data_IF_639759730858
#
_entry.id   IF_639759730858
#
_cell.length_a   1.000
_cell.length_b   1.000
_cell.length_c   1.000
_cell.angle_alpha   90.00
_cell.angle_beta   90.00
_cell.angle_gamma   90.00
#
_symmetry.space_group_name_H-M   'P 1'
#
loop_
_entity.id
_entity.type
_entity.pdbx_description
1 polymer ?
#
# COMPACT_ATOMS: atom_id res chain seq x y z
N UNK A 1 -0.51 29.02 22.51
CA UNK A 1 -2.11 29.18 22.07
C UNK A 1 -2.16 28.32 20.81
N UNK A 2 -3.15 27.41 21.38
CA UNK A 2 -3.45 26.28 20.01
C UNK A 2 -4.26 26.37 18.52
N UNK A 3 -3.84 26.11 17.61
CA UNK A 3 -4.69 26.00 16.93
C UNK A 3 -4.84 24.44 16.48
N UNK A 4 -6.11 24.34 16.76
CA UNK A 4 -6.50 22.72 16.41
C UNK A 4 -6.85 22.87 14.95
N UNK A 5 -6.56 22.25 14.75
CA UNK A 5 -7.30 22.22 12.72
C UNK A 5 -8.20 20.66 12.81
N UNK A 6 -9.51 21.44 12.44
CA UNK A 6 -10.69 20.26 12.31
C UNK A 6 -10.84 19.84 10.88
N UNK A 7 -10.58 17.85 10.93
CA UNK A 7 -10.86 17.28 10.12
C UNK A 7 -12.36 17.47 9.76
N UNK A 8 -12.93 17.74 8.42
CA UNK A 8 -14.27 17.34 8.10
C UNK A 8 -14.28 16.07 6.86
N UNK A 9 -15.18 15.14 7.41
CA UNK A 9 -15.14 14.00 6.57
C UNK A 9 -16.45 14.07 5.98
N UNK A 10 -16.08 14.12 4.52
CA UNK A 10 -18.11 13.91 3.94
C UNK A 10 -17.85 12.93 3.23
N UNK A 11 -18.92 11.64 4.22
CA UNK A 11 -19.01 10.28 3.12
C UNK A 11 -20.21 10.93 1.96
N UNK A 12 -20.24 10.10 1.09
CA UNK A 12 -20.82 9.59 -0.24
C UNK A 12 -20.51 8.22 -0.80
N UNK A 13 -21.46 8.09 -0.08
CA UNK A 13 -21.89 6.02 -0.75
C UNK A 13 -22.38 6.45 -2.48
N UNK A 14 -21.86 5.32 -3.76
CA UNK A 14 -22.56 5.48 -4.93
C UNK A 14 -22.38 4.12 -5.14
N UNK A 15 -23.27 2.71 -5.33
CA UNK A 15 -24.04 1.38 -5.73
C UNK A 15 -24.32 1.76 -7.26
N UNK A 16 -23.60 1.60 -7.92
CA UNK A 16 -24.31 0.44 -9.57
C UNK A 16 -23.65 -0.61 -10.10
N UNK A 17 -24.87 -1.20 -9.85
CA UNK A 17 -25.05 -2.77 -10.33
C UNK A 17 -25.12 -3.20 -12.32
N UNK A 18 -24.30 -4.01 -12.91
CA UNK A 18 -24.21 -3.49 -14.46
C UNK A 18 -24.00 -5.60 -14.44
N UNK A 19 -25.38 -5.72 -15.13
CA UNK A 19 -25.56 -7.26 -15.80
C UNK A 19 -24.77 -7.39 -17.00
N UNK A 20 -24.04 -8.73 -16.32
CA UNK A 20 -23.16 -9.46 -17.21
C UNK A 20 -24.08 -10.58 -18.58
N UNK A 21 -23.68 -10.03 -19.62
CA UNK A 21 -24.25 -11.09 -20.92
C UNK A 21 -22.91 -11.04 -21.93
N UNK A 22 -22.87 -12.43 -22.62
CA UNK A 22 -21.54 -11.87 -23.74
C UNK A 22 -21.17 -13.27 -23.77
N UNK A 23 -21.21 -14.16 -24.79
CA UNK A 23 -20.86 -15.54 -24.77
C UNK A 23 -19.59 -15.70 -25.31
N UNK A 24 -18.99 -16.98 -25.02
CA UNK A 24 -17.64 -17.44 -25.60
C UNK A 24 -17.84 -17.85 -26.95
N UNK A 25 -17.05 -18.06 -27.31
CA UNK A 25 -16.19 -18.95 -28.48
C UNK A 25 -14.88 -19.22 -28.53
N UNK A 26 -14.44 -20.67 -28.42
CA UNK A 26 -13.08 -20.97 -28.28
C UNK A 26 -12.95 -21.51 -29.80
N UNK A 27 -11.59 -21.43 -30.32
CA UNK A 27 -10.80 -21.40 -30.84
C UNK A 27 -9.51 -22.48 -30.59
N UNK A 28 -9.61 -23.50 -30.70
CA UNK A 28 -8.11 -23.89 -30.61
C UNK A 28 -7.33 -24.74 -31.68
N UNK A 29 -5.82 -24.14 -31.37
CA UNK A 29 -5.06 -24.45 -32.14
C UNK A 29 -3.62 -24.62 -31.21
N UNK A 30 -3.07 -25.72 -31.04
CA UNK A 30 -2.91 -26.77 -30.84
C UNK A 30 -0.56 -26.51 -30.83
N UNK A 31 -0.10 -27.11 -30.17
CA UNK A 31 1.67 -25.88 -30.28
C UNK A 31 2.68 -26.31 -30.99
N UNK A 32 3.28 -25.70 -31.59
CA UNK A 32 4.64 -25.86 -32.11
C UNK A 32 6.32 -25.51 -31.32
N UNK A 33 6.35 -26.31 -30.85
CA UNK A 33 7.79 -25.91 -29.59
C UNK A 33 8.92 -25.44 -30.60
N UNK A 34 9.24 -24.07 -30.31
CA UNK A 34 10.42 -23.91 -30.64
C UNK A 34 11.03 -22.54 -29.22
N UNK A 35 12.44 -23.68 -28.79
CA UNK A 35 12.41 -22.97 -27.67
C UNK A 35 13.89 -21.85 -28.43
N UNK A 36 13.58 -20.41 -28.53
CA UNK A 36 14.21 -19.33 -28.65
C UNK A 36 14.41 -18.85 -27.16
N UNK A 37 15.80 -19.02 -27.01
CA UNK A 37 16.22 -19.01 -25.73
C UNK A 37 16.08 -17.49 -26.02
N UNK A 38 15.16 -16.38 -25.82
CA UNK A 38 15.33 -15.51 -25.52
C UNK A 38 16.40 -15.14 -24.19
N UNK A 39 17.55 -14.23 -24.21
CA UNK A 39 18.33 -13.78 -23.41
C UNK A 39 17.14 -12.09 -23.23
N UNK A 40 16.28 -11.75 -22.70
CA UNK A 40 16.09 -10.51 -21.75
C UNK A 40 17.01 -9.53 -21.61
N UNK A 41 16.96 -9.14 -22.71
CA UNK A 41 17.83 -7.79 -23.13
C UNK A 41 16.55 -6.49 -22.06
N UNK A 42 16.41 -6.55 -20.87
CA UNK A 42 15.76 -5.80 -19.95
C UNK A 42 16.16 -4.32 -20.95
N UNK A 43 15.09 -3.91 -21.62
CA UNK A 43 14.69 -2.74 -21.98
C UNK A 43 15.11 -1.40 -20.87
N UNK A 44 16.07 -1.21 -20.30
CA UNK A 44 15.91 -0.32 -18.86
C UNK A 44 15.17 1.02 -19.16
N UNK A 45 14.01 1.51 -18.68
CA UNK A 45 13.29 2.51 -18.93
C UNK A 45 14.19 3.52 -18.06
N UNK A 46 14.22 4.46 -18.35
CA UNK A 46 14.43 6.00 -17.17
C UNK A 46 13.73 7.19 -17.32
N UNK A 47 14.24 8.01 -16.77
CA UNK A 47 13.13 9.20 -16.48
C UNK A 47 13.26 9.68 -18.05
N UNK A 48 14.07 9.55 -19.02
CA UNK A 48 13.82 10.43 -20.34
C UNK A 48 12.15 10.21 -21.07
N UNK A 49 11.98 8.49 -20.63
CA UNK A 49 11.15 8.05 -21.37
C UNK A 49 9.79 8.41 -21.06
N UNK A 50 9.63 9.63 -20.27
CA UNK A 50 8.51 10.02 -19.52
C UNK A 50 7.70 10.66 -20.93
N UNK A 51 6.13 10.55 -20.90
CA UNK A 51 5.35 11.16 -21.91
C UNK A 51 5.66 12.27 -21.90
N UNK A 52 5.56 13.17 -22.86
CA UNK A 52 5.83 14.92 -22.42
C UNK A 52 4.70 15.48 -22.10
N UNK A 53 3.44 14.71 -22.29
CA UNK A 53 1.64 14.93 -21.66
C UNK A 53 1.61 14.98 -20.46
N UNK A 54 2.51 13.73 -19.87
CA UNK A 54 2.74 13.92 -18.22
C UNK A 54 3.50 14.26 -17.46
N UNK A 55 4.95 15.03 -17.85
CA UNK A 55 6.15 15.99 -17.25
C UNK A 55 5.60 16.95 -16.54
N UNK A 56 4.90 18.01 -16.91
CA UNK A 56 4.30 19.04 -16.32
C UNK A 56 3.67 18.74 -15.55
N UNK A 57 2.73 18.12 -15.18
CA UNK A 57 1.66 17.53 -14.21
C UNK A 57 2.23 17.47 -12.88
N UNK A 58 3.13 15.70 -13.40
CA UNK A 58 4.49 15.37 -12.36
C UNK A 58 5.53 15.96 -11.61
N UNK A 59 5.83 17.07 -12.42
CA UNK A 59 7.05 17.80 -11.87
C UNK A 59 6.13 19.12 -10.76
N UNK A 60 5.50 19.23 -11.09
CA UNK A 60 4.56 20.09 -10.86
C UNK A 60 4.00 19.14 -9.39
N UNK A 61 3.25 18.41 -8.81
CA UNK A 61 3.09 17.34 -7.79
C UNK A 61 4.29 17.54 -7.00
N UNK A 62 5.56 16.68 -7.19
CA UNK A 62 6.59 16.34 -7.03
C UNK A 62 7.30 17.81 -6.08
N UNK A 63 7.14 19.02 -7.22
CA UNK A 63 7.44 20.63 -6.49
C UNK A 63 6.62 21.02 -5.29
N UNK A 64 5.36 21.29 -5.43
CA UNK A 64 4.49 21.75 -5.33
C UNK A 64 4.29 21.22 -3.66
N UNK A 65 3.61 19.53 -4.17
CA UNK A 65 3.07 18.55 -2.98
C UNK A 65 3.82 18.17 -2.39
N UNK A 66 4.85 16.87 -2.70
CA UNK A 66 5.56 16.08 -2.26
C UNK A 66 6.68 17.01 -1.52
N UNK A 67 7.49 17.81 -2.06
CA UNK A 67 8.22 18.39 -1.29
C UNK A 67 8.31 19.39 -0.49
N UNK A 68 7.14 20.08 -0.24
CA UNK A 68 6.35 21.34 0.37
C UNK A 68 6.08 20.86 1.58
N UNK A 69 5.15 19.45 1.32
CA UNK A 69 4.50 18.78 2.53
C UNK A 69 5.16 17.74 3.41
N UNK A 70 6.64 17.62 2.64
CA UNK A 70 7.75 16.37 2.92
C UNK A 70 7.62 15.36 3.41
N UNK A 71 6.29 14.50 2.17
CA UNK A 71 6.16 12.96 1.84
C UNK A 71 7.03 12.20 2.02
N UNK A 72 8.09 12.94 0.97
CA UNK A 72 9.50 11.75 0.45
C UNK A 72 10.69 12.13 1.43
N UNK A 73 10.82 13.47 2.13
CA UNK A 73 11.39 13.26 3.21
C UNK A 73 12.02 12.07 4.18
N UNK A 74 10.94 11.05 4.63
CA UNK A 74 10.86 10.77 5.77
C UNK A 74 11.31 9.32 5.14
N UNK A 75 12.60 8.46 5.65
CA UNK A 75 13.35 7.89 5.12
C UNK A 75 12.54 6.15 5.80
N UNK A 76 11.03 6.05 5.32
CA UNK A 76 10.56 4.92 5.68
C UNK A 76 9.21 4.77 4.66
N UNK A 77 9.48 5.68 3.62
CA UNK A 77 8.57 5.50 2.38
C UNK A 77 8.81 3.21 1.89
N UNK A 78 7.78 3.10 1.24
CA UNK A 78 8.16 1.34 0.94
C UNK A 78 8.83 1.33 -0.06
N UNK A 79 9.33 2.60 -0.95
CA UNK A 79 11.00 1.89 -1.14
C UNK A 79 11.94 2.04 -0.37
N UNK A 80 12.07 2.69 1.05
CA UNK A 80 12.89 2.10 2.23
C UNK A 80 12.61 1.26 2.42
N UNK A 81 11.68 0.91 2.43
CA UNK A 81 11.14 -0.39 3.46
C UNK A 81 11.67 -1.90 2.45
N UNK A 82 11.62 -1.89 1.58
CA UNK A 82 11.66 -3.02 0.44
C UNK A 82 13.34 -2.92 0.75
N UNK A 83 13.95 -2.10 0.75
CA UNK A 83 15.26 -1.84 0.70
C UNK A 83 16.54 -2.73 1.91
N UNK A 84 15.46 -1.74 2.88
CA UNK A 84 15.95 -2.38 4.04
C UNK A 84 15.30 -3.54 4.71
N UNK A 85 14.58 -4.33 3.88
CA UNK A 85 14.17 -5.78 3.89
C UNK A 85 14.52 -6.58 2.33
N UNK A 86 15.59 -6.28 1.71
CA UNK A 86 16.04 -6.55 1.30
C UNK A 86 15.74 -7.05 -0.26
N UNK A 87 14.38 -6.67 -0.33
CA UNK A 87 13.51 -6.52 -1.87
C UNK A 87 11.99 -7.63 -1.03
N UNK A 88 11.71 -7.63 0.34
CA UNK A 88 10.84 -8.10 0.91
C UNK A 88 9.65 -7.03 1.90
N UNK A 89 8.71 -7.44 1.95
CA UNK A 89 7.74 -6.92 2.95
C UNK A 89 7.02 -7.59 3.86
N UNK A 90 7.11 -7.47 4.94
CA UNK A 90 6.10 -8.17 6.25
C UNK A 90 5.39 -7.16 6.48
N UNK A 91 4.16 -7.55 7.02
CA UNK A 91 2.98 -7.06 7.45
C UNK A 91 2.46 -7.67 9.03
N UNK A 92 1.99 -6.93 10.00
CA UNK A 92 0.68 -7.73 10.60
C UNK A 92 -0.29 -6.94 10.28
N UNK A 93 -1.35 -7.68 10.92
CA UNK A 93 -2.76 -7.23 10.55
C UNK A 93 -3.60 -7.03 11.81
N UNK A 94 -3.42 -5.80 12.07
CA UNK A 94 -4.23 -5.56 12.97
C UNK A 94 -5.56 -5.44 13.06
N UNK A 95 -6.29 -6.68 13.58
CA UNK A 95 -8.06 -6.46 13.33
C UNK A 95 -8.51 -5.99 14.97
N UNK A 96 -9.04 -4.80 14.71
CA UNK A 96 -10.46 -4.54 15.12
C UNK A 96 -11.70 -4.54 15.37
N UNK A 97 -12.11 -6.01 15.02
CA UNK A 97 -13.25 -5.92 14.86
C UNK A 97 -13.41 -6.90 15.76
N UNK A 98 -15.04 -7.55 15.93
CA UNK A 98 -15.88 -8.55 16.57
C UNK A 98 -15.46 -9.48 15.70
N UNK A 99 -15.22 -9.73 14.50
CA UNK A 99 -15.25 -10.86 13.41
C UNK A 99 -14.41 -12.15 13.54
N UNK A 100 -14.76 -13.32 13.46
CA UNK A 100 -14.00 -14.10 13.24
C UNK A 100 -13.27 -13.98 11.94
N UNK A 101 -11.53 -14.92 11.95
CA UNK A 101 -10.68 -14.93 10.83
C UNK A 101 -10.86 -16.42 10.91
N UNK A 102 -11.37 -17.19 10.10
CA UNK A 102 -11.44 -18.44 9.32
C UNK A 102 -9.86 -18.06 8.84
N UNK A 103 -8.82 -19.23 8.50
CA UNK A 103 -7.64 -20.18 8.18
C UNK A 103 -7.83 -19.44 6.19
N UNK A 104 -8.69 -19.59 5.87
CA UNK A 104 -8.79 -19.26 4.52
C UNK A 104 -9.13 -17.61 4.16
N UNK A 105 -9.76 -16.96 5.04
CA UNK A 105 -9.82 -15.36 5.02
C UNK A 105 -8.04 -15.20 4.99
N UNK A 106 -7.55 -15.40 6.30
CA UNK A 106 -6.36 -14.78 6.78
C UNK A 106 -5.42 -15.12 5.63
N UNK A 107 -5.46 -16.71 4.67
CA UNK A 107 -4.32 -16.89 3.66
C UNK A 107 -4.43 -15.82 2.42
N UNK A 108 -5.78 -15.92 2.37
CA UNK A 108 -6.41 -14.82 1.33
C UNK A 108 -6.19 -13.06 1.48
N UNK A 109 -6.04 -12.60 2.80
CA UNK A 109 -5.40 -11.12 2.74
C UNK A 109 -3.45 -11.07 2.68
N UNK A 110 -3.34 -12.36 2.95
CA UNK A 110 -1.49 -12.20 2.72
C UNK A 110 -1.93 -11.93 1.29
N UNK A 111 -2.33 -12.99 0.67
CA UNK A 111 -2.24 -13.05 -1.19
C UNK A 111 -2.86 -11.36 -1.49
N UNK A 112 -4.04 -11.05 -0.83
CA UNK A 112 -4.54 -9.69 -1.39
C UNK A 112 -3.51 -8.62 -0.92
N UNK A 113 -2.98 -8.71 0.05
CA UNK A 113 -1.50 -7.81 0.28
C UNK A 113 -0.41 -7.70 -0.27
N UNK A 114 -0.19 -8.90 -0.63
CA UNK A 114 1.22 -9.40 -1.94
C UNK A 114 0.79 -8.56 -3.58
N UNK A 115 -0.65 -8.99 -3.70
CA UNK A 115 -0.92 -8.62 -5.14
C UNK A 115 -1.05 -7.04 -5.22
N UNK A 116 -1.84 -6.07 -3.78
CA UNK A 116 -1.86 -5.05 -3.92
C UNK A 116 -0.68 -3.97 -4.32
N UNK A 117 0.04 -4.50 -2.89
CA UNK A 117 1.22 -4.10 -3.30
C UNK A 117 1.77 -4.10 -4.89
N UNK A 118 2.14 -5.03 -5.10
CA UNK A 118 3.11 -5.43 -6.57
C UNK A 118 2.22 -4.78 -8.01
N UNK A 119 1.37 -4.61 -7.66
CA UNK A 119 0.32 -3.86 -8.66
C UNK A 119 0.95 -2.34 -8.64
N UNK A 120 1.70 -1.94 -7.46
CA UNK A 120 2.19 -0.92 -7.57
C UNK A 120 3.86 -1.37 -8.19
N UNK A 121 4.23 -1.97 -7.48
CA UNK A 121 5.92 -2.12 -8.11
C UNK A 121 6.49 -2.59 -9.03
N UNK A 122 5.72 -3.40 -9.44
CA UNK A 122 5.54 -4.01 -10.96
C UNK A 122 6.41 -2.97 -11.73
N UNK A 123 5.50 -1.52 -11.91
CA UNK A 123 6.19 -0.51 -12.45
C UNK A 123 7.49 -0.23 -12.57
N UNK A 124 7.22 -0.44 -11.54
CA UNK A 124 9.29 -0.19 -11.36
C UNK A 124 10.44 -1.23 -11.30
N UNK A 125 10.07 -2.58 -11.60
CA UNK A 125 10.91 -3.70 -12.47
C UNK A 125 11.71 -2.99 -13.55
N UNK A 126 13.38 -2.86 -13.45
CA UNK A 126 13.56 -3.03 -14.78
C UNK A 126 13.93 -1.23 -15.23
N UNK A 127 13.29 -0.44 -13.96
CA UNK A 127 13.29 1.41 -14.32
C UNK A 127 14.29 1.34 -13.45
N UNK A 128 14.90 2.39 -14.16
CA UNK A 128 16.37 3.45 -13.31
C UNK A 128 16.97 2.83 -12.47
N UNK A 129 17.74 1.78 -12.59
CA UNK A 129 18.55 0.99 -11.66
C UNK A 129 17.63 0.26 -10.24
N UNK A 130 16.32 0.33 -10.25
CA UNK A 130 15.77 -0.33 -9.18
C UNK A 130 15.91 -1.90 -9.03
N UNK A 131 16.70 -2.47 -7.77
CA UNK A 131 17.23 -3.62 -8.19
C UNK A 131 16.51 -4.60 -7.89
N UNK A 132 15.21 -4.67 -7.46
CA UNK A 132 14.27 -5.89 -7.23
C UNK A 132 13.27 -6.04 -8.24
N UNK A 133 12.64 -7.15 -7.98
CA UNK A 133 12.04 -8.03 -8.40
C UNK A 133 10.56 -8.06 -8.26
N UNK A 134 10.00 -9.01 -8.40
CA UNK A 134 8.36 -9.28 -7.37
C UNK A 134 8.53 -9.04 -5.87
N UNK A 135 7.63 -7.78 -5.28
CA UNK A 135 8.45 -8.25 -3.87
C UNK A 135 7.59 -9.20 -3.11
N UNK A 136 8.16 -10.27 -2.37
CA UNK A 136 7.23 -10.85 -1.36
C UNK A 136 7.25 -10.45 -0.37
N UNK A 137 5.79 -10.71 0.03
CA UNK A 137 4.81 -9.75 1.34
C UNK A 137 4.22 -11.29 2.05
N UNK A 138 4.52 -10.90 3.18
CA UNK A 138 4.16 -11.58 4.32
C UNK A 138 3.18 -11.16 5.52
N UNK A 139 2.55 -11.66 5.76
CA UNK A 139 1.93 -11.72 7.32
C UNK A 139 2.41 -12.72 8.47
N UNK A 140 3.13 -11.63 9.11
CA UNK A 140 4.34 -12.39 10.34
C UNK A 140 3.36 -11.98 11.60
N UNK A 141 2.52 -12.00 11.66
CA UNK A 141 1.72 -11.68 13.19
C UNK A 141 0.51 -11.17 12.85
N UNK A 142 -0.73 -11.67 13.84
CA UNK A 142 -2.11 -11.48 14.11
C UNK A 142 -2.35 -10.35 15.03
N UNK A 143 -2.62 -9.03 15.02
CA UNK A 143 -2.72 -8.79 16.82
C UNK A 143 -4.32 -8.30 16.28
N UNK A 144 -4.77 -9.27 17.72
CA UNK A 144 -6.67 -9.26 17.80
C UNK A 144 -6.95 -8.78 19.16
N UNK A 145 -8.26 -8.32 19.96
CA UNK A 145 -8.49 -8.18 21.16
C UNK A 145 -8.76 -9.66 22.07
N UNK A 146 -9.32 -10.64 20.85
CA UNK A 146 -9.68 -11.70 21.95
C UNK A 146 -8.66 -12.94 20.80
N UNK A 147 -7.93 -13.79 21.18
CA UNK A 147 -7.06 -14.70 20.44
C UNK A 147 -8.06 -15.88 19.79
N UNK A 148 -9.22 -15.98 20.92
CA UNK A 148 -10.70 -17.31 20.40
C UNK A 148 -11.13 -16.77 18.32
N UNK A 149 -10.74 -15.51 18.49
CA UNK A 149 -10.79 -14.67 16.80
C UNK A 149 -9.93 -15.40 15.84
N UNK A 150 -9.08 -15.76 16.07
CA UNK A 150 -8.43 -16.79 15.45
C UNK A 150 -8.79 -18.00 14.72
N UNK A 151 -9.78 -18.70 14.04
CA UNK A 151 -10.31 -19.56 14.15
C UNK A 151 -9.28 -20.76 12.72
N UNK A 152 -9.02 -22.11 13.84
CA UNK A 152 -7.83 -23.08 12.67
C UNK A 152 -6.56 -22.37 13.13
N UNK A 153 -6.49 -21.69 14.09
CA UNK A 153 -4.98 -20.92 14.16
C UNK A 153 -3.59 -22.24 13.95
N UNK A 154 -2.92 -22.00 12.95
CA UNK A 154 -1.97 -22.31 12.82
C UNK A 154 -0.82 -22.49 13.41
N UNK A 155 0.52 -23.41 13.91
CA UNK A 155 1.27 -23.77 14.43
C UNK A 155 2.40 -22.41 14.60
N UNK A 156 2.39 -21.92 12.99
CA UNK A 156 3.44 -20.90 12.44
C UNK A 156 2.62 -19.55 12.55
N UNK A 157 1.41 -19.73 12.81
CA UNK A 157 1.07 -17.96 13.06
C UNK A 157 0.95 -17.66 14.22
N UNK A 158 1.54 -16.16 14.56
CA UNK A 158 1.86 -15.58 15.97
C UNK A 158 0.54 -14.47 16.70
N UNK A 159 0.09 -14.60 17.30
CA UNK A 159 -1.17 -13.67 17.88
C UNK A 159 -0.67 -13.21 18.73
N UNK A 160 -0.62 -11.85 18.36
CA UNK A 160 -0.56 -10.67 19.81
C UNK A 160 -2.22 -10.15 20.07
N UNK A 161 -2.61 -10.32 21.49
CA UNK A 161 -3.26 -9.83 21.93
C UNK A 161 -3.20 -8.33 22.78
N UNK A 162 -2.08 -8.11 23.29
CA UNK A 162 -2.29 -6.56 23.26
C UNK A 162 -2.95 -5.76 22.84
N UNK A 163 -3.75 -4.68 23.97
CA UNK A 163 -3.93 -3.53 23.04
C UNK A 163 -3.61 -2.23 23.44
N UNK A 164 -3.90 -1.35 22.95
CA UNK A 164 -4.06 0.26 22.96
C UNK A 164 -5.55 0.71 23.16
N UNK A 165 -5.54 2.00 23.60
CA UNK A 165 -6.66 2.98 22.96
C UNK A 165 -6.54 3.35 21.74
N UNK A 166 -7.78 3.44 21.13
CA UNK A 166 -7.65 4.35 19.59
C UNK A 166 -8.41 5.53 19.82
N UNK A 167 -7.26 6.50 19.44
CA UNK A 167 -8.04 7.80 20.24
C UNK A 167 -8.79 7.99 19.20
N UNK A 168 -9.35 7.42 17.75
CA UNK A 168 -10.71 8.03 16.75
C UNK A 168 -11.93 7.26 17.69
N UNK A 169 -11.62 6.13 18.48
CA UNK A 169 -13.08 6.36 19.39
C UNK A 169 -13.48 7.13 20.28
N UNK A 170 -12.50 8.28 20.83
CA UNK A 170 -13.32 9.42 21.53
C UNK A 170 -13.93 10.08 20.94
N UNK A 171 -13.78 10.12 19.64
CA UNK A 171 -14.63 11.13 18.94
C UNK A 171 -15.84 10.54 18.25
N UNK A 172 -15.27 9.48 17.49
CA UNK A 172 -16.44 8.57 17.07
C UNK A 172 -17.18 7.24 17.66
N UNK A 173 -17.85 7.19 18.54
CA UNK A 173 -17.78 5.24 19.24
C UNK A 173 -18.37 4.21 18.38
N UNK A 174 -18.70 4.53 17.31
CA UNK A 174 -18.77 3.32 16.50
C UNK A 174 -17.25 2.70 16.17
N UNK A 175 -16.81 3.43 16.43
CA UNK A 175 -14.94 2.54 16.16
C UNK A 175 -14.69 1.99 17.55
N UNK A 176 -14.24 0.56 17.45
CA UNK A 176 -14.08 -0.49 18.57
C UNK A 176 -12.71 0.40 19.68
N UNK A 177 -12.90 0.65 20.51
CA UNK A 177 -11.52 1.44 21.43
C UNK A 177 -10.60 0.63 22.00
N UNK A 178 -10.80 -0.82 21.97
CA UNK A 178 -9.38 -1.63 22.20
C UNK A 178 -8.56 -1.67 20.67
N UNK A 179 -7.77 -1.22 20.60
CA UNK A 179 -7.02 -0.87 19.32
C UNK A 179 -5.51 -2.33 19.71
N UNK A 180 -6.18 -3.63 18.62
CA UNK A 180 -4.60 -4.59 19.15
C UNK A 180 -3.58 -3.86 18.50
N UNK A 181 -2.46 -4.73 19.30
CA UNK A 181 -0.77 -4.25 18.80
C UNK A 181 -0.03 -4.68 18.97
N UNK A 182 0.70 -4.78 17.62
CA UNK A 182 1.92 -5.91 17.46
C UNK A 182 3.21 -5.00 18.70
N UNK A 183 4.21 -5.96 19.17
CA UNK A 183 5.30 -5.30 19.70
C UNK A 183 6.03 -4.42 19.31
N UNK A 184 6.03 -2.93 19.57
CA UNK A 184 7.40 -1.83 19.10
C UNK A 184 8.26 -2.58 18.50
N UNK A 185 8.75 -3.18 19.40
CA UNK A 185 10.55 -3.86 18.78
C UNK A 185 10.45 -4.55 17.85
N UNK A 186 9.66 -4.72 17.01
CA UNK A 186 9.21 -5.75 16.07
C UNK A 186 9.09 -4.49 14.70
N UNK A 187 8.29 -3.18 15.21
CA UNK A 187 7.65 -2.66 13.91
C UNK A 187 9.08 -1.89 13.73
N UNK A 188 8.91 -1.82 12.01
CA UNK A 188 9.96 -0.67 11.07
C UNK A 188 9.77 0.96 11.70
N UNK A 189 8.35 0.63 11.79
CA UNK A 189 8.26 2.77 11.62
C UNK A 189 8.33 2.97 13.34
N UNK A 190 8.38 1.90 14.21
CA UNK A 190 9.12 2.69 15.23
C UNK A 190 10.71 2.79 14.95
N UNK A 191 11.47 2.28 14.21
CA UNK A 191 12.82 1.73 14.70
C UNK A 191 13.81 2.57 13.14
N UNK A 192 13.15 2.78 12.32
CA UNK A 192 13.20 3.19 10.93
C UNK A 192 14.83 4.23 10.52
N UNK A 193 14.76 4.80 11.54
CA UNK A 193 15.76 5.94 11.75
C UNK A 193 16.77 5.59 12.64
N UNK A 194 16.88 4.77 13.19
CA UNK A 194 18.43 3.80 14.01
C UNK A 194 18.96 2.96 12.65
N UNK A 195 19.62 2.97 12.33
CA UNK A 195 20.69 2.45 11.03
C UNK A 195 21.26 1.23 12.30
N UNK A 196 21.09 0.93 13.01
CA UNK A 196 22.24 -0.13 13.90
C UNK A 196 20.83 -1.23 14.95
N UNK A 197 19.54 -0.67 14.41
CA UNK A 197 18.05 -1.32 15.32
C UNK A 197 18.30 -3.19 14.77
N UNK A 198 18.77 -3.63 16.22
CA UNK A 198 18.47 -4.98 15.52
C UNK A 198 17.27 -5.96 16.47
N UNK A 199 16.73 -6.40 15.05
CA UNK A 199 14.99 -6.73 15.39
C UNK A 199 15.42 -7.51 16.54
N UNK A 200 14.67 -8.23 17.70
CA UNK A 200 14.63 -9.36 17.96
C UNK A 200 13.92 -10.57 17.03
N UNK A 201 15.17 -11.68 17.19
CA UNK A 201 14.57 -12.89 16.02
C UNK A 201 14.84 -12.54 15.22
N UNK A 202 15.65 -11.71 14.44
CA UNK A 202 16.39 -11.18 12.96
C UNK A 202 14.99 -10.39 12.24
N UNK A 203 15.91 -10.43 10.98
CA UNK A 203 15.13 -9.29 9.88
C UNK A 203 13.81 -9.94 9.90
N UNK A 204 13.54 -11.31 9.45
CA UNK A 204 12.28 -11.59 8.98
C UNK A 204 11.01 -11.57 10.15
N UNK A 205 11.61 -11.39 11.14
CA UNK A 205 10.74 -11.33 12.19
C UNK A 205 10.02 -9.39 12.80
N UNK A 206 10.85 -9.28 11.97
CA UNK A 206 10.32 -7.80 12.38
C UNK A 206 9.10 -7.40 11.07
N UNK A 207 8.22 -6.33 11.26
CA UNK A 207 7.17 -5.88 9.99
C UNK A 207 7.28 -4.52 9.69
N UNK A 208 7.10 -4.31 8.17
CA UNK A 208 7.18 -2.87 8.48
C UNK A 208 5.84 -2.25 7.97
N UNK A 209 4.65 -2.99 7.84
CA UNK A 209 3.50 -1.96 7.72
C UNK A 209 2.15 -2.83 8.67
N UNK A 210 1.64 -2.31 8.95
CA UNK A 210 -0.13 -3.07 9.17
C UNK A 210 -1.15 -2.70 8.10
N UNK A 211 -1.42 -4.04 8.15
CA UNK A 211 -3.19 -3.87 7.60
C UNK A 211 -3.93 -3.91 8.78
N UNK A 212 -4.81 -2.64 8.95
CA UNK A 212 -5.51 -2.23 9.74
C UNK A 212 -6.83 -2.63 9.20
N UNK A 213 -7.67 -3.83 9.88
CA UNK A 213 -9.49 -4.19 9.97
C UNK A 213 -9.88 -3.57 10.80
N UNK A 214 -11.05 -2.58 10.74
CA UNK A 214 -11.64 -1.83 12.07
C UNK A 214 -13.10 -1.72 11.35
N UNK A 215 -13.89 -1.90 12.49
CA UNK A 215 -15.20 -2.07 12.25
C UNK A 215 -15.85 -1.25 11.85
N UNK A 216 -16.70 -0.52 11.79
CA UNK A 216 -17.15 0.42 10.66
C UNK A 216 -16.46 2.15 10.55
N UNK A 217 -15.05 1.43 10.49
CA UNK A 217 -14.10 2.60 9.82
C UNK A 217 -15.02 3.00 8.15
N UNK A 218 -15.39 3.92 8.51
CA UNK A 218 -15.25 4.68 6.44
C UNK A 218 -14.22 5.31 5.84
N UNK A 219 -14.06 4.87 4.50
CA UNK A 219 -12.80 4.98 3.73
C UNK A 219 -11.72 4.69 3.75
N UNK A 220 -10.61 5.03 4.22
CA UNK A 220 -9.65 4.75 3.97
C UNK A 220 -8.50 5.51 4.29
N UNK A 221 -7.00 5.02 5.47
CA UNK A 221 -6.38 6.04 5.78
C UNK A 221 -4.87 5.23 5.35
N UNK A 222 -3.88 5.82 5.23
CA UNK A 222 -2.60 4.96 5.30
C UNK A 222 -1.60 6.07 4.91
N UNK A 223 -0.01 5.33 5.42
CA UNK A 223 0.94 5.59 4.61
C UNK A 223 1.89 5.00 5.02
N UNK A 224 3.29 5.03 5.57
CA UNK A 224 4.34 3.99 5.87
C UNK A 224 4.31 3.45 7.02
N UNK A 225 3.27 3.19 7.84
CA UNK A 225 3.01 2.29 8.50
C UNK A 225 1.80 1.54 8.34
N UNK A 226 1.55 1.67 7.30
CA UNK A 226 0.35 0.64 6.72
C UNK A 226 -0.85 1.35 5.99
N UNK A 227 -1.73 0.68 6.27
CA UNK A 227 -3.71 0.42 5.89
C UNK A 227 -4.28 0.81 6.59
N UNK A 228 -5.68 1.33 6.61
CA UNK A 228 -6.64 1.08 7.16
C UNK A 228 -7.87 1.24 7.01
N UNK A 229 -9.29 0.24 6.87
CA UNK A 229 -9.99 0.60 6.17
C UNK A 229 -11.14 -0.48 7.19
N UNK A 230 -12.25 -0.38 6.35
CA UNK A 230 -13.49 -1.31 7.23
C UNK A 230 -12.96 -2.79 7.10
N UNK A 231 -12.67 -3.83 7.95
CA UNK A 231 -13.34 -5.13 7.93
C UNK A 231 -14.19 -5.77 7.07
N UNK A 232 -15.03 -4.79 7.18
CA UNK A 232 -16.41 -5.49 5.65
C UNK A 232 -15.54 -5.08 4.37
N UNK A 233 -14.91 -4.19 4.01
CA UNK A 233 -14.39 -3.98 2.78
C UNK A 233 -13.00 -4.94 2.58
N UNK A 234 -11.96 -5.28 3.68
CA UNK A 234 -11.42 -6.01 3.45
C UNK A 234 -11.79 -7.32 3.01
N UNK A 235 -12.77 -7.87 3.88
CA UNK A 235 -13.49 -9.36 3.52
C UNK A 235 -13.75 -9.70 2.45
N UNK A 236 -14.73 -8.19 1.71
CA UNK A 236 -15.69 -8.19 0.76
C UNK A 236 -14.51 -8.01 -1.22
N UNK A 237 -13.74 -7.69 -0.62
CA UNK A 237 -12.90 -6.91 -2.22
C UNK A 237 -11.46 -8.20 -1.85
N UNK A 238 -11.46 -8.67 -0.70
CA UNK A 238 -10.08 -9.50 -0.37
C UNK A 238 -9.18 -10.18 -1.90
N UNK A 239 -10.31 -10.80 -2.89
CA UNK A 239 -9.68 -11.73 -3.76
C UNK A 239 -9.75 -11.01 -5.36
N UNK A 240 -10.07 -9.87 -5.45
CA UNK A 240 -10.09 -8.24 -6.45
C UNK A 240 -8.82 -8.26 -6.90
N UNK A 241 -8.96 -8.00 -8.10
CA UNK A 241 -7.35 -7.88 -8.81
C UNK A 241 -6.77 -7.03 -8.42
N UNK A 242 -7.57 -5.47 -8.45
CA UNK A 242 -7.48 -4.04 -7.90
C UNK A 242 -8.56 -3.81 -6.48
N UNK A 243 -7.83 -2.86 -5.96
CA UNK A 243 -8.79 -2.65 -4.65
C UNK A 243 -8.19 -0.94 -4.35
N UNK A 244 -9.77 -0.51 -4.77
CA UNK A 244 -9.28 0.77 -5.32
C UNK A 244 -9.01 1.79 -3.80
N UNK A 245 -9.67 1.72 -3.01
CA UNK A 245 -9.03 2.23 -1.53
C UNK A 245 -7.60 1.12 -1.09
N UNK A 246 -7.89 0.42 -1.22
CA UNK A 246 -6.40 -0.35 -0.71
C UNK A 246 -5.00 0.47 -1.32
N UNK A 247 -5.39 -0.02 -2.71
CA UNK A 247 -4.41 0.40 -3.50
C UNK A 247 -3.71 2.27 -3.84
N UNK A 248 -4.84 3.14 -3.04
CA UNK A 248 -4.88 4.24 -2.66
C UNK A 248 -4.00 4.63 -1.82
N UNK A 249 -4.20 4.18 -0.74
CA UNK A 249 -3.97 3.62 0.54
C UNK A 249 -2.19 3.28 0.34
N UNK A 250 -1.64 2.63 -0.31
CA UNK A 250 -0.58 2.40 -0.73
C UNK A 250 0.34 3.45 -1.12
N UNK A 251 -0.75 4.34 -2.10
CA UNK A 251 0.33 4.99 -3.06
C UNK A 251 0.94 6.67 -2.07
N UNK A 252 0.10 6.17 -0.56
CA UNK A 252 0.43 7.52 0.66
C UNK A 252 1.77 7.17 1.06
N UNK A 253 2.21 5.23 1.43
CA UNK A 253 3.21 4.60 1.02
C UNK A 253 4.54 4.71 0.70
N UNK A 254 4.54 5.33 -0.61
CA UNK A 254 5.26 5.66 -1.61
C UNK A 254 5.08 7.46 -1.47
N UNK A 255 4.53 7.95 -0.51
CA UNK A 255 4.85 9.37 -0.66
C UNK A 255 3.95 10.05 -1.46
N UNK A 256 2.66 10.01 -1.95
CA UNK A 256 1.56 10.79 -2.78
C UNK A 256 0.92 10.89 -1.97
N UNK A 257 0.55 12.54 -2.59
CA UNK A 257 -0.15 12.95 -1.70
C UNK A 257 -1.86 12.98 -1.99
N UNK A 258 -2.90 13.20 -1.53
CA UNK A 258 -4.18 13.66 -1.87
C UNK A 258 -4.31 14.67 -3.04
N UNK A 259 -5.91 14.51 -3.70
CA UNK A 259 -5.88 15.56 -4.36
C UNK A 259 -7.39 15.88 -4.16
N UNK A 260 -7.81 16.17 -2.94
CA UNK A 260 -9.15 16.95 -2.63
C UNK A 260 -9.45 18.24 -3.30
N UNK A 261 -8.71 19.05 -2.98
CA UNK A 261 -8.89 20.45 -3.42
C UNK A 261 -8.80 20.84 -5.20
N UNK A 262 -8.76 21.92 -5.11
CA UNK A 262 -8.35 22.44 -6.65
C UNK A 262 -7.16 23.03 -6.30
N UNK A 263 -6.31 23.86 -5.34
CA UNK A 263 -5.20 23.99 -5.18
C UNK A 263 -4.22 22.68 -4.72
N UNK A 264 -4.89 21.63 -4.90
CA UNK A 264 -4.46 20.11 -4.64
C UNK A 264 -3.19 20.31 -6.23
N UNK A 265 -3.89 20.36 -7.14
CA UNK A 265 -3.86 19.89 -7.95
C UNK A 265 -3.21 20.98 -8.91
N UNK A 266 -2.45 20.21 -10.40
CA UNK A 266 -1.86 21.26 -11.31
C UNK A 266 -3.00 22.27 -11.86
N UNK A 267 -2.83 23.47 -12.82
CA UNK A 267 -3.61 24.34 -12.92
C UNK A 267 -4.20 23.38 -13.90
N UNK A 268 -5.55 23.56 -14.53
CA UNK A 268 -6.13 22.39 -15.88
C UNK A 268 -6.42 20.76 -15.00
N UNK A 269 -5.98 20.51 -14.07
CA UNK A 269 -6.51 19.43 -13.69
C UNK A 269 -4.90 17.87 -14.13
N UNK A 270 -5.46 16.84 -14.04
CA UNK A 270 -4.58 15.97 -14.32
C UNK A 270 -4.88 15.72 -16.07
N UNK A 271 -4.10 14.91 -16.83
CA UNK A 271 -4.10 14.90 -17.79
C UNK A 271 -4.76 13.55 -18.04
N UNK A 272 -4.82 12.73 -17.33
CA UNK A 272 -5.46 11.27 -17.34
C UNK A 272 -6.15 11.51 -15.85
N UNK A 273 -6.71 10.26 -15.62
CA UNK A 273 -7.02 10.09 -14.32
C UNK A 273 -6.54 9.42 -13.07
N UNK A 274 -6.47 10.00 -11.72
CA UNK A 274 -5.32 9.22 -11.10
C UNK A 274 -6.20 8.75 -9.86
N UNK A 275 -5.64 7.55 -9.30
CA UNK A 275 -6.00 6.55 -8.03
C UNK A 275 -6.08 7.42 -6.68
N UNK A 276 -5.17 8.38 -6.91
CA UNK A 276 -4.32 9.44 -5.51
C UNK A 276 -5.91 10.85 -5.71
N UNK A 277 -6.45 10.83 -6.41
CA UNK A 277 -7.76 11.86 -6.35
C UNK A 277 -9.21 10.75 -6.05
N UNK A 278 -9.81 10.45 -5.19
CA UNK A 278 -10.48 9.85 -4.49
C UNK A 278 -11.95 9.93 -5.41
N UNK A 279 -12.15 8.81 -6.09
CA UNK A 279 -13.60 8.44 -6.71
C UNK A 279 -13.31 8.73 -8.35
N UNK A 280 -11.95 9.01 -8.26
CA UNK A 280 -11.38 9.62 -10.11
C UNK A 280 -10.84 8.28 -10.75
N UNK A 281 -10.49 7.48 -9.96
CA UNK A 281 -10.03 6.13 -10.91
C UNK A 281 -10.38 5.04 -9.88
N UNK A 282 -10.63 3.94 -10.13
CA UNK A 282 -10.72 2.64 -9.99
C UNK A 282 -9.50 1.63 -9.58
N UNK A 283 -8.27 2.43 -10.15
CA UNK A 283 -6.97 1.62 -10.01
C UNK A 283 -6.22 2.45 -10.68
N UNK A 284 -4.77 1.59 -10.27
CA UNK A 284 -3.58 2.73 -10.72
C UNK A 284 -3.34 2.98 -12.06
N UNK A 285 -2.98 4.12 -12.40
CA UNK A 285 -3.22 4.92 -14.00
C UNK A 285 -1.73 4.75 -14.20
N UNK A 286 -1.65 5.52 -15.49
CA UNK A 286 -0.04 5.96 -16.04
C UNK A 286 0.37 6.71 -15.44
N UNK A 287 -0.74 7.65 -14.82
CA UNK A 287 -0.21 8.81 -14.20
C UNK A 287 0.29 8.66 -13.08
N UNK A 288 0.07 8.34 -12.42
CA UNK A 288 0.27 7.75 -11.40
C UNK A 288 1.53 6.65 -11.05
N UNK A 289 1.65 5.84 -11.85
CA UNK A 289 2.74 5.23 -11.91
C UNK A 289 4.17 5.88 -12.88
N UNK A 290 3.94 7.04 -13.67
CA UNK A 290 5.33 7.84 -14.26
C UNK A 290 5.53 8.65 -12.56
N UNK A 291 4.35 8.98 -11.72
CA UNK A 291 4.65 9.37 -10.35
C UNK A 291 5.46 9.10 -9.52
N UNK A 292 4.95 7.52 -9.49
CA UNK A 292 6.06 6.58 -8.57
C UNK A 292 7.22 6.43 -9.23
N UNK A 293 7.77 6.17 -10.73
CA UNK A 293 8.65 6.55 -10.75
C UNK A 293 9.51 7.42 -11.11
N UNK A 294 9.04 8.71 -11.22
CA UNK A 294 9.39 10.14 -11.44
C UNK A 294 10.00 10.16 -10.12
N UNK A 295 9.70 9.71 -8.77
CA UNK A 295 10.03 9.72 -7.31
C UNK A 295 10.67 8.81 -6.94
N UNK A 296 11.35 7.41 -7.39
CA UNK A 296 12.28 6.62 -7.15
C UNK A 296 13.68 7.27 -7.66
N UNK A 297 13.53 7.91 -9.08
CA UNK A 297 14.70 8.87 -9.82
C UNK A 297 15.01 9.75 -9.08
N UNK A 298 14.61 10.37 -8.23
CA UNK A 298 14.91 11.74 -7.30
C UNK A 298 15.75 11.14 -6.59
N UNK A 299 14.35 10.18 -5.62
CA UNK A 299 15.06 9.83 -4.03
C UNK A 299 16.92 8.95 -4.44
N UNK A 300 16.60 8.33 -5.36
CA UNK A 300 17.92 7.09 -5.59
C UNK A 300 19.11 8.08 -5.47
N UNK A 301 19.06 9.29 -6.25
CA UNK A 301 20.05 10.02 -5.76
C UNK A 301 20.64 10.43 -4.31
N UNK A 302 20.36 10.46 -3.49
CA UNK A 302 20.44 10.19 -2.13
C UNK A 302 20.92 8.98 -1.89
N UNK A 303 22.44 8.72 -1.91
CA UNK A 303 23.21 7.51 -1.83
C UNK A 303 23.61 6.80 -0.64
N UNK A 304 22.99 7.80 0.28
CA UNK A 304 23.33 7.45 1.75
C UNK A 304 21.76 6.97 2.18
N UNK A 305 21.07 7.17 1.43
CA UNK A 305 19.39 6.60 1.90
C UNK A 305 19.59 4.88 0.67
N UNK A 306 20.32 5.53 -0.69
CA UNK A 306 20.16 3.79 -1.18
C UNK A 306 21.56 3.54 -1.44
N UNK A 307 22.09 2.74 -1.11
CA UNK A 307 23.36 2.28 -2.04
C UNK A 307 22.93 1.22 -2.55
N UNK A 308 23.21 1.62 -3.94
CA UNK A 308 23.00 1.02 -5.44
C UNK A 308 24.27 0.71 -5.39
#
# INVERSE_FOLDING_TARGET
MSTQRKWLLALLSAMLTVPLTGTATALAETPQSSAITQSEESIQASLSDMPASLRPSIEWVYKNRMLKENSVGRKNLIFDQIFAGKGTINYVVRWQSAKNLALQQRQDIERMLGRQLNNWTKHLKGYDGWPYGDIPVKVVGWAVANPAQILNKQPNEIVYTQTIVDELSKTDPRIPAALPVAPSALSRFDHFTDPNYAYPGGLDKRFDMYLWGTTNFGGGAGGDWGQRMSDDYILSTVNNNEIQITEHEIGHGFGMPDFYGENDRPQGGFPVPTIMWAGNSAKITDWDVWLLRYTWSQLKQDSQRFRL
#
